data_IF_757636257250
#
_entry.id   IF_757636257250
#
_cell.length_a   1.000
_cell.length_b   1.000
_cell.length_c   1.000
_cell.angle_alpha   90.00
_cell.angle_beta   90.00
_cell.angle_gamma   90.00
#
_symmetry.space_group_name_H-M   'P 1'
#
loop_
_entity.id
_entity.type
_entity.pdbx_description
1 polymer ?
#
# COMPACT_ATOMS: atom_id res chain seq x y z
N UNK A 1 3.49 26.91 4.66
CA UNK A 1 4.27 27.54 3.81
C UNK A 1 5.73 27.16 3.68
N UNK A 2 6.44 27.00 2.34
CA UNK A 2 7.55 26.61 2.21
C UNK A 2 8.17 27.45 1.15
N UNK A 3 9.32 27.75 0.88
CA UNK A 3 9.76 28.28 -0.24
C UNK A 3 10.61 27.60 -0.44
N UNK A 4 10.58 27.07 -1.81
CA UNK A 4 11.81 26.34 -3.06
C UNK A 4 12.11 27.25 -4.00
N UNK A 5 13.21 27.67 -4.29
CA UNK A 5 13.87 28.20 -5.79
C UNK A 5 13.00 29.61 -5.94
N UNK A 6 12.58 30.21 -4.88
CA UNK A 6 11.96 31.74 -5.59
C UNK A 6 10.15 31.79 -5.42
N UNK A 7 9.42 30.37 -5.34
CA UNK A 7 8.55 29.64 -5.64
C UNK A 7 7.30 29.78 -4.10
N UNK A 8 6.92 30.10 -3.60
CA UNK A 8 5.75 30.09 -2.61
C UNK A 8 4.88 28.64 -2.73
N UNK A 9 5.42 27.34 -2.23
CA UNK A 9 4.48 26.27 -2.17
C UNK A 9 3.99 26.09 -0.88
N UNK A 10 2.42 26.36 -0.94
CA UNK A 10 1.01 25.97 0.45
C UNK A 10 1.32 24.87 0.82
N UNK A 11 1.76 24.89 2.48
CA UNK A 11 1.60 24.20 2.93
C UNK A 11 0.39 22.64 2.97
N UNK A 12 -0.67 22.99 2.37
CA UNK A 12 -1.58 22.29 1.46
C UNK A 12 -1.65 21.14 0.78
N UNK A 13 -0.44 21.27 0.09
CA UNK A 13 0.03 20.92 -1.64
C UNK A 13 0.78 19.45 -0.72
N UNK A 14 0.87 19.22 0.33
CA UNK A 14 1.58 18.63 1.21
C UNK A 14 0.67 17.46 2.15
N UNK A 15 -0.97 18.15 2.06
CA UNK A 15 -1.52 17.48 2.35
C UNK A 15 -2.85 16.86 1.02
N UNK A 16 -2.45 17.04 0.12
CA UNK A 16 -3.26 16.35 -1.24
C UNK A 16 -3.16 15.15 -0.22
N UNK A 17 -3.88 14.30 -0.16
CA UNK A 17 -3.63 12.98 -0.03
C UNK A 17 -3.73 12.02 -1.31
N UNK A 18 -2.69 11.87 -2.07
CA UNK A 18 -2.01 11.17 -3.05
C UNK A 18 -3.11 9.89 -3.24
N UNK A 19 -4.28 10.29 -3.58
CA UNK A 19 -5.37 9.35 -3.95
C UNK A 19 -4.57 8.42 -5.25
N UNK A 20 -4.11 7.31 -5.09
CA UNK A 20 -3.86 6.54 -6.06
C UNK A 20 -5.17 6.68 -7.78
N UNK A 21 -4.62 7.29 -8.54
CA UNK A 21 -4.73 7.32 -10.23
C UNK A 21 -4.35 6.08 -10.61
N UNK A 22 -4.96 5.28 -10.44
CA UNK A 22 -5.03 3.48 -11.21
C UNK A 22 -4.85 3.75 -12.77
N UNK A 23 -5.94 4.77 -13.25
CA UNK A 23 -5.67 4.95 -14.40
C UNK A 23 -4.10 5.39 -15.46
N UNK A 24 -3.68 6.34 -14.37
CA UNK A 24 -2.52 7.08 -14.85
C UNK A 24 -1.24 6.61 -14.34
N UNK A 25 -1.18 5.97 -13.16
CA UNK A 25 -0.19 5.14 -12.25
C UNK A 25 0.05 3.54 -13.04
N UNK A 26 -1.23 3.02 -13.51
CA UNK A 26 -1.70 1.80 -13.45
C UNK A 26 -0.88 0.61 -12.73
N UNK A 27 -0.30 1.50 -11.58
CA UNK A 27 -0.17 0.07 -10.28
C UNK A 27 1.41 0.49 -10.15
N UNK A 28 2.19 0.98 -11.12
CA UNK A 28 3.68 0.82 -11.45
C UNK A 28 4.69 0.56 -9.85
N UNK A 29 4.00 1.51 -8.81
CA UNK A 29 4.55 1.75 -7.50
C UNK A 29 3.89 0.05 -6.75
N UNK A 30 3.57 -0.48 -7.03
CA UNK A 30 2.75 -1.82 -6.22
C UNK A 30 3.71 -3.09 -7.26
N UNK A 31 4.69 -2.91 -8.35
CA UNK A 31 4.78 -3.89 -9.14
C UNK A 31 6.34 -3.92 -9.05
N UNK A 32 7.22 -2.65 -9.20
CA UNK A 32 8.14 -1.90 -8.80
C UNK A 32 8.78 -1.93 -7.67
N UNK A 33 7.70 -2.03 -6.21
CA UNK A 33 8.22 -1.38 -5.06
C UNK A 33 9.15 -2.01 -4.58
N UNK A 34 10.74 -2.22 -4.06
CA UNK A 34 11.39 -2.86 -3.37
C UNK A 34 11.56 -2.53 -1.54
N UNK A 35 10.05 -1.69 -1.86
CA UNK A 35 9.83 -2.05 -0.03
C UNK A 35 8.34 -1.92 0.25
N UNK A 36 7.68 -2.43 1.31
CA UNK A 36 6.43 -2.91 1.31
C UNK A 36 5.57 -1.64 1.67
N UNK A 37 4.14 -1.58 1.69
CA UNK A 37 4.06 0.20 1.69
C UNK A 37 3.74 0.40 3.31
N UNK A 38 3.89 1.18 4.14
CA UNK A 38 4.70 1.24 5.61
C UNK A 38 2.85 1.28 6.44
N UNK A 39 3.04 1.05 7.09
CA UNK A 39 1.85 0.97 8.12
C UNK A 39 2.29 1.44 9.58
N UNK A 40 0.94 1.76 10.44
CA UNK A 40 1.03 2.24 11.52
C UNK A 40 0.63 1.20 12.25
N UNK A 41 0.92 0.85 13.75
CA UNK A 41 1.16 0.00 14.70
C UNK A 41 -0.61 -0.47 14.65
N UNK A 42 -1.83 0.34 14.67
CA UNK A 42 -3.12 0.15 14.77
C UNK A 42 -3.47 -0.34 13.49
N UNK A 43 -2.95 -0.07 12.90
CA UNK A 43 -3.52 -0.68 11.52
C UNK A 43 -3.15 -2.27 10.94
N UNK A 44 -2.44 -2.94 11.95
CA UNK A 44 -2.10 -4.26 11.95
C UNK A 44 -3.52 -5.09 12.46
N UNK A 45 -3.65 -4.48 13.61
CA UNK A 45 -4.80 -5.49 13.98
C UNK A 45 -5.76 -5.49 13.24
N UNK A 46 -6.28 -4.08 12.74
CA UNK A 46 -7.51 -4.11 11.80
C UNK A 46 -7.01 -5.04 10.47
N UNK A 47 -5.45 -4.79 9.76
CA UNK A 47 -5.52 -5.54 8.66
C UNK A 47 -5.65 -7.30 9.03
N UNK A 48 -5.33 -7.86 10.08
CA UNK A 48 -5.26 -9.02 10.79
C UNK A 48 -6.97 -8.86 10.60
N UNK A 49 -8.10 -8.60 11.37
CA UNK A 49 -9.27 -9.04 11.97
C UNK A 49 -10.05 -8.93 10.79
N UNK A 50 -9.90 -7.89 9.14
CA UNK A 50 -10.43 -7.68 8.21
C UNK A 50 -9.86 -8.88 7.01
N UNK A 51 -9.11 -9.72 7.67
CA UNK A 51 -8.18 -10.75 6.20
C UNK A 51 -9.72 -11.53 5.61
N UNK A 52 -10.41 -12.36 6.39
CA UNK A 52 -11.28 -12.69 5.59
C UNK A 52 -12.08 -11.79 4.62
N UNK A 53 -12.34 -10.67 4.63
CA UNK A 53 -13.10 -9.41 4.33
C UNK A 53 -12.11 -9.31 2.31
N UNK A 54 -11.11 -9.29 2.58
CA UNK A 54 -10.12 -8.79 1.13
C UNK A 54 -9.35 -10.18 1.05
N UNK A 55 -9.02 -11.28 1.53
CA UNK A 55 -8.65 -12.46 1.04
C UNK A 55 -9.26 -13.30 -0.21
N UNK A 56 -10.36 -13.45 -0.69
CA UNK A 56 -10.77 -13.15 -1.83
C UNK A 56 -9.91 -12.62 -3.09
N UNK A 57 -10.12 -11.39 -3.10
CA UNK A 57 -8.92 -10.79 -4.17
C UNK A 57 -7.95 -11.10 -4.33
N UNK A 58 -6.92 -11.45 -3.20
CA UNK A 58 -5.49 -11.75 -3.38
C UNK A 58 -4.84 -12.96 -4.18
N UNK A 59 -3.56 -13.04 -4.57
CA UNK A 59 -3.40 -14.02 -5.34
C UNK A 59 -3.26 -15.06 -4.47
N UNK A 60 -2.87 -15.85 -5.23
CA UNK A 60 -2.19 -17.48 -4.21
C UNK A 60 -0.65 -16.81 -3.85
N UNK A 61 -0.08 -16.47 -4.43
CA UNK A 61 1.17 -16.09 -4.14
C UNK A 61 0.99 -14.90 -2.83
N UNK A 62 0.47 -13.91 -3.18
CA UNK A 62 0.28 -13.06 -1.90
C UNK A 62 -0.41 -13.75 -0.52
N UNK A 63 -1.22 -14.84 -0.70
CA UNK A 63 -1.57 -15.46 0.30
C UNK A 63 -1.08 -16.41 1.10
N UNK A 64 -0.23 -16.81 0.38
CA UNK A 64 1.31 -17.74 0.62
C UNK A 64 1.97 -16.65 1.64
N UNK A 65 2.34 -15.60 1.35
CA UNK A 65 3.22 -14.58 1.63
C UNK A 65 2.84 -13.93 2.66
N UNK A 66 1.31 -13.51 3.09
CA UNK A 66 0.77 -13.14 4.50
C UNK A 66 0.89 -14.43 5.43
N UNK A 67 0.59 -15.39 4.52
CA UNK A 67 0.26 -16.50 5.91
C UNK A 67 2.19 -17.05 6.48
N UNK A 68 2.92 -16.89 5.36
CA UNK A 68 4.26 -17.37 5.97
C UNK A 68 5.16 -15.88 6.45
N UNK A 69 4.59 -14.84 6.59
CA UNK A 69 5.48 -13.17 7.26
C UNK A 69 4.76 -13.11 7.98
N UNK A 70 3.60 -13.08 8.23
CA UNK A 70 2.31 -11.99 8.85
C UNK A 70 1.76 -11.25 8.63
N UNK A 71 0.91 -10.34 8.62
CA UNK A 71 0.29 -9.35 7.85
C UNK A 71 1.25 -7.89 7.78
N UNK A 72 2.35 -8.54 8.19
CA UNK A 72 3.15 -6.68 8.17
C UNK A 72 4.51 -7.41 8.43
N UNK A 73 5.64 -6.77 8.23
CA UNK A 73 6.71 -6.94 8.54
C UNK A 73 7.92 -5.94 8.83
N UNK A 74 8.88 -5.73 9.71
CA UNK A 74 9.46 -4.86 10.13
C UNK A 74 10.87 -4.83 8.99
N UNK A 75 11.06 -3.96 8.51
CA UNK A 75 11.82 -3.64 6.88
C UNK A 75 13.24 -3.53 7.47
N UNK A 76 14.27 -3.14 7.15
CA UNK A 76 16.03 -2.93 7.38
C UNK A 76 16.28 -1.94 8.54
N UNK A 77 15.08 -0.79 8.17
CA UNK A 77 15.16 0.86 8.31
C UNK A 77 14.18 0.68 10.22
N UNK A 78 13.48 0.06 10.23
CA UNK A 78 12.98 -0.65 11.32
C UNK A 78 11.06 0.05 11.44
N UNK A 79 10.90 0.36 10.42
CA UNK A 79 9.57 0.14 9.86
C UNK A 79 8.52 -0.38 9.67
N UNK A 80 7.49 -0.86 10.03
CA UNK A 80 6.54 -1.89 9.63
C UNK A 80 5.77 -1.50 8.21
N UNK A 81 5.84 -2.38 7.30
CA UNK A 81 5.48 -2.49 6.39
C UNK A 81 4.70 -3.34 5.73
N UNK A 82 4.10 -3.92 4.64
CA UNK A 82 3.10 -4.43 4.18
C UNK A 82 4.12 -5.95 3.70
N UNK A 83 4.31 -7.28 3.61
CA UNK A 83 5.10 -8.07 3.52
C UNK A 83 4.90 -8.43 1.42
N UNK A 84 6.01 -8.68 1.22
CA UNK A 84 5.97 -8.60 -0.04
C UNK A 84 6.58 -10.23 -0.69
N UNK A 85 5.77 -10.40 -2.03
CA UNK A 85 6.29 -11.91 -2.76
C UNK A 85 7.68 -11.98 -3.56
N UNK A 86 8.35 -12.95 -3.05
CA UNK A 86 9.74 -12.84 -3.60
C UNK A 86 10.50 -11.86 -3.61
N UNK A 87 10.19 -10.96 -2.16
CA UNK A 87 10.82 -9.43 -2.61
C UNK A 87 10.79 -8.31 -3.14
N UNK A 88 9.46 -8.38 -4.30
CA UNK A 88 9.37 -7.55 -5.51
C UNK A 88 8.07 -6.90 -5.46
N UNK A 89 6.79 -7.74 -5.22
CA UNK A 89 5.58 -7.26 -5.73
C UNK A 89 4.99 -7.48 -4.17
N UNK A 90 3.65 -6.43 -3.59
CA UNK A 90 3.19 -6.04 -2.58
C UNK A 90 2.23 -7.38 -2.28
N UNK A 91 2.15 -7.99 -1.35
CA UNK A 91 1.24 -9.34 -1.23
C UNK A 91 0.08 -8.99 -1.42
N UNK A 92 -0.75 -8.14 -1.09
CA UNK A 92 -1.73 -7.18 -1.06
C UNK A 92 -2.05 -6.71 -2.50
N UNK A 93 -1.29 -6.93 -3.19
CA UNK A 93 -1.44 -6.66 -5.14
C UNK A 93 -1.67 -8.11 -6.01
N UNK A 94 -3.07 -7.49 -6.63
CA UNK A 94 -3.08 -8.77 -7.99
C UNK A 94 -3.58 -7.60 -9.23
N UNK A 95 -3.48 -8.76 -10.28
CA UNK A 95 -3.28 -7.85 -11.36
C UNK A 95 -5.05 -8.07 -11.92
N UNK A 96 -5.67 -7.49 -12.56
CA UNK A 96 -6.94 -7.40 -13.39
C UNK A 96 -6.96 -6.73 -15.06
N UNK A 97 -7.12 -7.44 -15.75
CA UNK A 97 -6.65 -6.74 -17.37
C UNK A 97 -5.51 -6.06 -17.46
N UNK A 98 -4.60 -6.47 -17.05
CA UNK A 98 -3.29 -5.69 -17.46
C UNK A 98 -2.80 -3.95 -16.22
N UNK A 99 -4.16 -4.31 -15.28
CA UNK A 99 -3.82 -3.01 -14.57
C UNK A 99 -3.56 -3.59 -13.10
N UNK A 100 -2.54 -3.62 -12.12
CA UNK A 100 -2.62 -3.68 -10.66
C UNK A 100 -2.84 -2.68 -9.57
N UNK A 101 -3.90 -3.61 -8.88
CA UNK A 101 -4.79 -3.34 -8.00
C UNK A 101 -4.43 -3.62 -6.69
N UNK A 102 -4.89 -2.98 -5.46
CA UNK A 102 -4.68 -3.78 -4.22
C UNK A 102 -6.24 -4.17 -3.45
N UNK A 103 -6.01 -5.36 -3.33
CA UNK A 103 -6.75 -6.43 -2.26
C UNK A 103 -8.05 -5.73 -1.85
N UNK A 104 -6.96 -5.24 -1.05
CA UNK A 104 -7.92 -4.17 0.21
C UNK A 104 -8.53 -3.05 -0.18
N UNK A 105 -8.21 -2.34 -0.76
CA UNK A 105 -9.03 -1.18 -1.59
C UNK A 105 -10.17 -1.73 -2.42
N UNK A 106 -9.84 -2.99 -3.23
CA UNK A 106 -11.11 -3.47 -4.01
C UNK A 106 -12.20 -4.20 -2.92
N UNK A 107 -11.78 -4.68 -1.78
CA UNK A 107 -12.87 -5.24 -0.83
C UNK A 107 -13.56 -3.80 -0.21
N UNK A 108 -12.74 -2.45 0.06
CA UNK A 108 -13.65 -1.59 0.64
C UNK A 108 -14.73 -0.85 -0.39
N UNK A 109 -13.61 -0.56 -1.81
CA UNK A 109 -14.73 -0.51 -2.78
C UNK A 109 -16.02 -1.06 -2.95
N UNK A 110 -16.03 -2.46 -2.95
CA UNK A 110 -17.42 -3.52 -2.79
C UNK A 110 -17.89 -3.19 -1.22
N UNK A 111 -17.45 -2.51 -0.30
CA UNK A 111 -18.44 -2.74 0.86
C UNK A 111 -18.23 -3.61 1.97
N UNK A 112 -16.85 -4.47 1.84
CA UNK A 112 -17.00 -5.95 2.24
C UNK A 112 -15.92 -5.77 3.36
N UNK A 113 -15.18 -4.93 3.27
CA UNK A 113 -14.37 -4.06 4.64
C UNK A 113 -14.21 -2.28 5.00
N UNK A 114 -14.45 -1.80 6.12
CA UNK A 114 -14.62 -0.57 6.42
C UNK A 114 -12.67 -0.27 6.77
N UNK A 115 -11.96 -1.09 6.82
CA UNK A 115 -10.64 -0.45 6.53
C UNK A 115 -10.69 -0.11 5.27
N UNK A 116 -9.55 1.18 5.50
CA UNK A 116 -9.29 1.58 4.32
C UNK A 116 -7.72 2.18 4.86
N UNK A 117 -6.82 1.96 3.79
CA UNK A 117 -5.72 2.34 4.20
C UNK A 117 -5.80 3.83 3.71
N UNK A 118 -4.51 4.70 4.59
CA UNK A 118 -5.34 6.45 4.70
C UNK A 118 -3.80 6.73 4.39
N UNK A 119 -2.92 5.70 3.89
CA UNK A 119 -1.29 5.98 3.56
C UNK A 119 -0.95 5.89 2.39
N UNK A 120 -0.59 6.98 1.72
CA UNK A 120 -0.31 6.89 0.40
C UNK A 120 1.24 6.24 0.37
N UNK A 121 1.59 5.43 -0.63
CA UNK A 121 2.99 4.29 -0.30
C UNK A 121 3.97 5.45 -1.36
N UNK A 122 4.62 6.28 -1.20
CA UNK A 122 5.79 6.91 -1.53
C UNK A 122 6.42 6.77 0.37
N UNK A 123 7.60 6.04 -0.03
CA UNK A 123 8.73 6.41 1.24
C UNK A 123 9.33 7.12 0.22
N UNK A 124 9.41 8.46 0.25
CA UNK A 124 10.18 9.70 -0.28
C UNK A 124 11.31 9.46 0.82
N UNK A 125 12.41 8.30 -0.33
CA UNK A 125 13.66 9.15 -0.36
C UNK A 125 14.06 10.02 -0.64
N UNK A 126 14.19 11.21 1.01
CA UNK A 126 15.19 12.31 0.61
C UNK A 126 16.88 11.59 0.42
N UNK A 127 17.13 12.53 -0.78
CA UNK A 127 18.83 12.48 -1.18
C UNK A 127 19.36 13.84 -0.39
#
# INVERSE_FOLDING_TARGET
>A
MIEIDDKIVSADLLREYFACDLAACKGICCVEGNAGAPLEMDEVDTLEEEYPNYKPYMTPEGIRAVEAQGFMVVDEDGDYTTPLVDDAECAYAYTEEGITFCAIEKAFREGKTTFRKPIPAISIRSA
#
